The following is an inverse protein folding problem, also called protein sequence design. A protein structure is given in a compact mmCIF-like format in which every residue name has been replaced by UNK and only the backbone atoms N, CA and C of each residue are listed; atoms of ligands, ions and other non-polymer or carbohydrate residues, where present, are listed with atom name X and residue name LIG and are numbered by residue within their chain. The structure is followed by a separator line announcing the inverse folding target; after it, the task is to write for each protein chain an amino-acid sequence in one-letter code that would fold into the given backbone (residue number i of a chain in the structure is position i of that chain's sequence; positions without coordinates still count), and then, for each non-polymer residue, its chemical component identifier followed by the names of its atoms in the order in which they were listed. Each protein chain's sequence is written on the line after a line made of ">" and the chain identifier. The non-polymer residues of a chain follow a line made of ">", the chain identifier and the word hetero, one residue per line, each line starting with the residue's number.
data_IF_301320780941
#
_entry.id   IF_301320780941
#
_cell.length_a   1.000
_cell.length_b   1.000
_cell.length_c   1.000
_cell.angle_alpha   90.00
_cell.angle_beta   90.00
_cell.angle_gamma   90.00
#
_symmetry.space_group_name_H-M   'P 1'
#
loop_
_entity.id
_entity.type
_entity.pdbx_description
1 polymer ?
#
# COMPACT_ATOMS: atom_id res chain seq x y z
N UNK A 1 -8.82 5.83 17.39
CA UNK A 1 -7.26 5.05 17.32
C UNK A 1 -6.52 6.03 17.37
N UNK A 2 -5.36 6.11 18.54
CA UNK A 2 -4.27 7.07 18.18
C UNK A 2 -2.68 6.48 17.41
N UNK A 3 -2.92 7.58 16.37
CA UNK A 3 -1.68 7.25 15.64
C UNK A 3 -0.19 8.24 15.99
N UNK A 4 0.59 7.31 15.92
CA UNK A 4 1.66 7.69 16.33
C UNK A 4 2.75 8.34 15.34
N UNK A 5 2.57 9.80 15.67
CA UNK A 5 2.61 10.73 15.00
C UNK A 5 4.69 10.99 14.64
N UNK A 6 5.39 10.60 15.87
CA UNK A 6 6.36 10.74 16.21
C UNK A 6 7.10 9.50 15.49
N UNK A 7 6.29 8.42 15.14
CA UNK A 7 7.26 7.31 14.50
C UNK A 7 7.19 7.58 12.90
N UNK A 8 5.65 7.98 12.56
CA UNK A 8 5.81 8.63 11.07
C UNK A 8 7.19 9.24 10.93
N UNK A 9 6.83 10.81 11.23
CA UNK A 9 8.00 11.40 11.06
C UNK A 9 9.37 11.17 11.10
N UNK A 10 9.67 10.19 11.64
CA UNK A 10 11.17 9.79 11.45
C UNK A 10 11.18 8.65 10.87
N UNK A 11 10.10 7.84 10.31
CA UNK A 11 10.54 7.13 8.73
C UNK A 11 10.12 7.92 7.54
N UNK A 12 9.65 8.84 7.87
CA UNK A 12 9.34 9.93 6.17
C UNK A 12 10.66 10.74 6.30
N UNK A 13 10.89 11.11 7.27
CA UNK A 13 12.36 12.09 7.34
C UNK A 13 13.50 11.26 6.83
N UNK A 14 13.44 9.85 7.27
CA UNK A 14 14.16 8.71 6.89
C UNK A 14 14.33 8.09 5.90
N UNK A 15 13.34 8.48 4.90
CA UNK A 15 13.38 7.77 3.65
C UNK A 15 13.59 8.99 2.64
N UNK A 16 13.38 10.06 2.88
CA UNK A 16 13.45 11.13 2.02
C UNK A 16 15.08 11.47 2.72
N UNK A 17 15.76 11.16 3.56
CA UNK A 17 17.15 11.36 3.51
C UNK A 17 17.77 10.24 1.95
N UNK A 18 17.49 8.80 2.59
CA UNK A 18 17.70 7.33 2.28
C UNK A 18 17.91 7.99 0.22
N UNK A 19 16.32 8.55 0.16
CA UNK A 19 16.02 8.82 -1.65
C UNK A 19 16.97 9.97 -1.70
N UNK A 20 17.53 11.22 -0.95
CA UNK A 20 18.46 12.15 -1.38
C UNK A 20 19.54 11.36 -1.02
N UNK A 21 20.63 10.08 -0.68
CA UNK A 21 21.37 9.80 -1.06
C UNK A 21 21.29 9.39 -2.34
N UNK A 22 20.37 8.00 -2.36
CA UNK A 22 19.96 7.92 -4.16
C UNK A 22 20.46 8.27 -4.95
N UNK A 23 19.57 9.43 -5.23
CA UNK A 23 19.63 10.47 -5.51
C UNK A 23 21.04 10.94 -6.20
N UNK A 24 22.00 11.66 -5.32
CA UNK A 24 23.35 12.11 -5.01
C UNK A 24 24.48 11.13 -6.43
N UNK A 25 24.01 9.28 -5.56
CA UNK A 25 24.74 8.54 -6.09
C UNK A 25 24.52 8.32 -7.80
N UNK A 26 23.45 8.97 -8.10
CA UNK A 26 22.67 9.00 -9.39
C UNK A 26 23.26 10.02 -10.50
N UNK A 27 23.63 11.03 -9.57
CA UNK A 27 24.44 12.47 -10.16
C UNK A 27 25.93 12.06 -10.44
N UNK A 28 25.91 11.46 -9.16
CA UNK A 28 27.67 11.17 -9.15
C UNK A 28 28.09 9.84 -10.72
N UNK A 29 27.79 9.43 -10.86
CA UNK A 29 27.51 7.66 -11.71
C UNK A 29 27.12 7.89 -13.33
N UNK A 30 26.01 8.99 -13.32
CA UNK A 30 25.81 9.35 -14.82
C UNK A 30 26.42 8.80 -15.59
N UNK A 31 27.78 9.09 -15.83
CA UNK A 31 28.17 8.77 -16.91
C UNK A 31 28.04 7.30 -17.65
N UNK A 32 27.84 6.01 -16.34
CA UNK A 32 27.40 4.86 -16.69
C UNK A 32 26.35 3.96 -16.86
N UNK A 33 25.89 3.50 -17.47
CA UNK A 33 24.23 3.36 -18.24
C UNK A 33 23.62 2.33 -17.33
N UNK A 34 24.42 1.44 -17.15
CA UNK A 34 24.36 0.19 -16.21
C UNK A 34 23.57 0.56 -14.82
N UNK A 35 24.54 1.42 -14.16
CA UNK A 35 24.61 2.23 -12.59
C UNK A 35 23.13 3.29 -13.06
N UNK A 36 22.98 3.27 -14.03
CA UNK A 36 21.35 4.59 -14.09
C UNK A 36 20.87 3.82 -14.16
N UNK A 37 20.22 2.50 -15.04
CA UNK A 37 19.41 1.80 -14.33
C UNK A 37 18.75 1.15 -13.30
N UNK A 38 19.76 0.84 -12.33
CA UNK A 38 19.55 0.14 -11.43
C UNK A 38 19.31 1.25 -10.80
N UNK A 39 19.94 2.49 -10.20
CA UNK A 39 19.49 3.03 -9.24
C UNK A 39 18.50 4.45 -9.67
N UNK A 40 17.88 4.05 -11.08
CA UNK A 40 16.64 5.18 -11.03
C UNK A 40 15.51 4.26 -10.63
N UNK A 41 15.55 2.53 -11.03
CA UNK A 41 14.78 1.51 -10.52
C UNK A 41 14.79 1.71 -8.56
N UNK A 42 15.21 2.24 -8.07
CA UNK A 42 15.41 1.90 -6.67
C UNK A 42 15.15 3.31 -6.01
N UNK A 43 15.24 4.44 -7.01
CA UNK A 43 14.77 5.72 -6.37
C UNK A 43 13.67 5.93 -6.78
N UNK A 44 13.06 5.28 -7.92
CA UNK A 44 11.68 5.68 -8.43
C UNK A 44 10.78 4.74 -7.06
N UNK A 45 11.11 3.78 -6.89
CA UNK A 45 10.40 2.73 -5.70
C UNK A 45 10.55 3.99 -4.27
N UNK A 46 11.14 4.39 -4.03
CA UNK A 46 11.39 5.20 -2.66
C UNK A 46 10.46 6.46 -2.60
N UNK A 47 10.80 7.04 -3.95
CA UNK A 47 9.83 8.48 -3.92
C UNK A 47 8.53 7.97 -4.24
N UNK A 48 7.89 6.58 -4.64
CA UNK A 48 6.49 6.11 -4.57
C UNK A 48 6.16 5.69 -3.04
N UNK A 49 6.99 5.43 -2.32
CA UNK A 49 6.90 5.01 -0.94
C UNK A 49 6.46 5.94 0.23
N UNK A 50 7.61 7.19 0.25
CA UNK A 50 7.58 8.92 0.07
C UNK A 50 6.10 9.10 0.20
N UNK A 51 5.64 9.31 -1.44
CA UNK A 51 4.46 9.98 -2.06
C UNK A 51 3.53 9.21 -1.27
N UNK A 52 3.29 7.64 -1.18
CA UNK A 52 2.35 7.09 -0.35
C UNK A 52 1.83 7.44 0.89
N UNK A 53 3.64 7.75 1.68
CA UNK A 53 3.15 8.13 2.95
C UNK A 53 3.17 9.22 3.46
N UNK A 54 3.37 10.57 2.45
CA UNK A 54 2.41 11.52 2.44
C UNK A 54 0.73 11.84 2.08
N UNK A 55 0.55 11.07 1.29
CA UNK A 55 -1.01 10.52 0.96
C UNK A 55 -1.71 10.67 1.92
N UNK A 56 -1.25 9.31 2.68
CA UNK A 56 -1.62 8.85 3.87
C UNK A 56 -2.02 9.40 5.05
N UNK A 57 -0.53 10.84 5.52
CA UNK A 57 -0.83 11.22 6.38
C UNK A 57 -2.06 12.42 6.28
N UNK A 58 -1.92 13.37 5.13
CA UNK A 58 -2.21 13.96 4.55
C UNK A 58 -4.51 13.51 5.10
N UNK A 59 -4.30 12.39 4.54
CA UNK A 59 -5.88 11.44 4.68
C UNK A 59 -6.06 10.84 5.62
N UNK A 60 -5.07 10.86 6.92
CA UNK A 60 -5.16 10.52 8.09
C UNK A 60 -6.64 10.63 9.12
N UNK A 61 -7.26 12.37 8.64
CA UNK A 61 -8.58 12.20 9.82
C UNK A 61 -10.12 11.90 8.94
N UNK A 62 -10.02 11.57 7.40
CA UNK A 62 -10.44 11.10 6.90
C UNK A 62 -10.90 9.35 7.22
N UNK A 63 -9.44 8.18 7.08
CA UNK A 63 -9.06 7.48 7.22
C UNK A 63 -9.81 6.91 8.52
N UNK A 64 -9.79 7.77 9.09
CA UNK A 64 -9.84 7.24 11.08
C UNK A 64 -11.66 7.74 11.49
N UNK A 65 -12.28 8.17 10.63
CA UNK A 65 -13.44 9.07 10.62
C UNK A 65 -14.10 7.59 9.28
N UNK A 66 -13.69 7.01 8.41
CA UNK A 66 -13.66 6.04 7.83
C UNK A 66 -13.76 4.33 8.54
N UNK A 67 -12.96 4.45 9.22
CA UNK A 67 -12.54 3.59 10.14
C UNK A 67 -13.66 3.03 11.25
N UNK A 68 -14.15 4.20 11.93
CA UNK A 68 -15.04 4.40 12.97
C UNK A 68 -16.19 3.73 12.17
N UNK A 69 -16.31 4.35 10.65
CA UNK A 69 -17.45 4.31 10.53
C UNK A 69 -18.12 2.90 10.19
N UNK A 70 -16.90 1.81 9.74
CA UNK A 70 -17.42 0.58 9.29
C UNK A 70 -16.66 -0.31 10.15
N UNK A 71 -16.42 0.41 11.42
CA UNK A 71 -16.37 -0.84 12.78
C UNK A 71 -17.19 -1.71 12.92
N UNK A 72 -18.60 -0.99 13.61
CA UNK A 72 -19.79 -1.74 13.75
C UNK A 72 -19.90 -2.65 12.70
N UNK A 73 -19.29 -2.83 11.57
CA UNK A 73 -19.58 -4.19 10.83
C UNK A 73 -18.75 -5.44 10.69
N UNK A 74 -17.93 -5.27 11.37
CA UNK A 74 -17.33 -6.61 11.76
C UNK A 74 -18.16 -7.12 13.09
N UNK A 75 -19.03 -6.51 13.73
CA UNK A 75 -19.76 -7.23 15.06
C UNK A 75 -21.19 -8.78 13.96
N UNK A 76 -20.55 -9.76 14.83
CA UNK A 76 -21.25 -10.63 14.51
C UNK A 76 -23.08 -10.70 14.16
N UNK A 77 -23.22 -9.70 15.23
CA UNK A 77 -24.30 -9.27 15.66
C UNK A 77 -24.96 -8.38 14.46
N UNK A 78 -24.54 -7.61 13.46
CA UNK A 78 -24.91 -7.33 12.05
C UNK A 78 -25.36 -8.01 10.98
N UNK A 79 -24.80 -9.18 11.19
CA UNK A 79 -25.64 -10.20 10.14
C UNK A 79 -27.29 -10.98 10.75
N UNK A 80 -27.87 -10.76 10.29
CA UNK A 80 -28.95 -12.18 11.13
C UNK A 80 -28.82 -13.45 9.90
N UNK A 81 -28.70 -13.51 9.45
CA UNK A 81 -28.67 -15.10 8.09
C UNK A 81 -27.68 -15.49 8.32
N UNK A 82 -27.51 -16.50 7.96
CA UNK A 82 -25.93 -17.29 7.64
C UNK A 82 -25.61 -17.00 6.27
N UNK A 83 -26.50 -17.00 5.67
CA UNK A 83 -26.25 -16.69 4.11
C UNK A 83 -25.75 -14.71 3.57
N UNK A 84 -26.07 -13.87 4.84
CA UNK A 84 -25.53 -12.67 5.18
C UNK A 84 -24.41 -12.46 5.36
N UNK A 85 -23.91 -13.49 6.64
CA UNK A 85 -22.71 -13.54 7.23
C UNK A 85 -21.35 -14.21 5.56
N UNK A 86 -22.01 -15.24 5.10
CA UNK A 86 -21.20 -15.60 4.58
C UNK A 86 -20.83 -15.18 3.22
N UNK A 87 -21.83 -14.43 2.62
CA UNK A 87 -21.58 -13.14 1.77
C UNK A 87 -20.44 -12.05 1.89
N UNK A 88 -20.67 -11.87 2.76
CA UNK A 88 -19.48 -10.68 3.86
C UNK A 88 -18.12 -11.05 3.98
N UNK A 89 -18.06 -12.64 4.87
CA UNK A 89 -17.15 -13.01 4.77
C UNK A 89 -16.02 -13.61 3.42
N UNK A 90 -17.05 -14.05 2.58
CA UNK A 90 -16.41 -14.15 0.94
C UNK A 90 -15.56 -13.23 0.57
N UNK A 91 -15.98 -11.76 0.93
CA UNK A 91 -14.52 -10.60 0.53
C UNK A 91 -14.10 -10.35 1.33
N UNK A 92 -13.92 -10.59 2.61
CA UNK A 92 -13.14 -10.10 4.06
C UNK A 92 -12.23 -11.01 3.83
N UNK A 93 -12.19 -12.50 3.42
CA UNK A 93 -11.38 -13.53 3.13
C UNK A 93 -10.48 -13.47 1.54
N UNK A 94 -11.44 -12.60 0.72
CA UNK A 94 -10.08 -12.00 -0.48
C UNK A 94 -9.19 -11.43 -0.06
N UNK A 95 -9.99 -10.09 0.25
CA UNK A 95 -9.11 -9.04 0.88
C UNK A 95 -8.02 -9.58 2.04
N UNK A 96 -7.96 -10.64 2.93
CA UNK A 96 -6.57 -11.17 3.60
C UNK A 96 -5.94 -11.90 2.74
N UNK A 97 -6.31 -12.60 1.84
CA UNK A 97 -5.76 -13.19 0.88
C UNK A 97 -4.91 -12.67 -0.13
N UNK A 98 -5.47 -11.56 -0.22
CA UNK A 98 -4.67 -10.26 -0.93
C UNK A 98 -3.47 -9.16 -0.48
N UNK A 99 -3.84 -8.76 1.31
CA UNK A 99 -2.92 -8.68 2.32
C UNK A 99 -1.77 -10.00 2.60
N UNK A 100 -1.81 -10.92 2.61
CA UNK A 100 -1.06 -12.04 3.02
C UNK A 100 -0.03 -12.19 1.73
N UNK A 101 -0.82 -12.32 0.29
CA UNK A 101 0.31 -12.44 -0.71
C UNK A 101 0.72 -10.92 -0.88
N UNK A 102 0.37 -10.05 -0.92
CA UNK A 102 1.26 -8.58 -1.13
C UNK A 102 2.61 -8.51 -0.20
N UNK A 103 2.30 -8.86 0.79
CA UNK A 103 3.36 -9.18 2.30
C UNK A 103 4.50 -10.01 1.23
N UNK A 104 3.95 -11.35 1.44
CA UNK A 104 4.73 -12.29 0.71
C UNK A 104 5.63 -11.76 -0.27
N UNK A 105 5.26 -11.39 -1.84
CA UNK A 105 5.67 -10.70 -2.63
C UNK A 105 7.06 -10.14 -2.16
N UNK A 106 6.59 -8.67 -1.24
CA UNK A 106 7.26 -7.67 -1.03
C UNK A 106 8.60 -8.36 0.01
N UNK A 107 8.31 -9.22 0.88
CA UNK A 107 9.40 -9.76 1.47
C UNK A 107 10.03 -10.68 0.70
N UNK A 108 9.83 -11.40 -0.01
CA UNK A 108 10.56 -12.10 -1.39
C UNK A 108 11.66 -11.24 -2.03
N UNK A 109 11.24 -9.95 -2.81
CA UNK A 109 11.77 -9.34 -3.46
C UNK A 109 13.26 -8.47 -2.67
N UNK A 110 12.91 -8.47 -1.41
CA UNK A 110 13.88 -7.86 -0.56
C UNK A 110 14.96 -8.77 -0.41
N UNK A 111 14.52 -10.16 0.11
CA UNK A 111 15.35 -11.11 0.16
C UNK A 111 16.32 -11.72 -0.79
N UNK A 112 15.69 -11.49 -2.21
CA UNK A 112 16.62 -11.50 -3.47
C UNK A 112 17.81 -10.26 -3.79
N UNK A 113 17.27 -9.25 -2.91
CA UNK A 113 18.02 -8.61 -3.33
C UNK A 113 19.38 -8.21 -2.37
N UNK A 114 19.17 -8.65 -1.01
CA UNK A 114 19.92 -9.26 -0.11
C UNK A 114 20.72 -10.40 -0.16
N UNK A 115 20.79 -11.08 -1.20
CA UNK A 115 21.45 -12.35 -1.55
C UNK A 115 22.68 -11.84 -2.29
N UNK A 116 22.94 -10.77 -3.05
CA UNK A 116 23.65 -10.57 -4.28
C UNK A 116 24.75 -9.70 -2.70
N UNK A 117 26.07 -10.29 -3.08
CA UNK A 117 26.83 -9.88 -1.81
C UNK A 117 27.04 -8.26 -1.89
N UNK A 118 26.64 -7.46 -2.82
CA UNK A 118 26.87 -6.12 -2.82
C UNK A 118 25.96 -5.49 -1.71
N UNK A 119 26.13 -3.79 -1.32
CA UNK A 119 25.77 -3.08 -0.32
C UNK A 119 24.06 -3.75 -0.53
N UNK A 120 23.53 -3.71 0.69
CA UNK A 120 21.38 -4.17 0.38
C UNK A 120 20.96 -2.95 -0.49
N UNK A 121 21.56 -1.19 -0.45
CA UNK A 121 21.22 -0.32 -1.33
C UNK A 121 22.73 0.34 -2.17
N UNK A 122 22.38 0.75 -3.21
CA UNK A 122 23.32 1.55 -4.20
C UNK A 122 22.76 2.76 -4.20
N UNK A 123 23.58 3.76 -2.54
CA UNK A 123 23.69 4.93 -2.15
C UNK A 123 25.03 5.48 -1.89
N UNK A 124 25.00 6.76 -2.22
CA UNK A 124 26.35 7.16 -1.63
C UNK A 124 25.98 8.22 -0.80
N UNK A 125 26.84 7.95 0.31
CA UNK A 125 26.66 8.52 1.54
C UNK A 125 27.32 9.55 1.43
N UNK A 126 26.62 10.83 2.40
CA UNK A 126 27.36 12.06 2.60
C UNK A 126 28.78 12.24 2.75
N UNK A 127 29.35 11.06 3.32
CA UNK A 127 30.59 11.34 4.14
C UNK A 127 31.27 9.23 3.27
N UNK A 128 32.46 9.86 3.63
CA UNK A 128 33.21 8.63 3.21
C UNK A 128 33.71 7.22 3.76
N UNK A 129 33.38 6.56 3.08
CA UNK A 129 33.40 5.00 4.34
C UNK A 129 35.43 4.89 3.66
N UNK A 130 35.84 5.32 5.17
CA UNK A 130 37.11 5.55 6.01
C UNK A 130 37.55 3.99 6.31
N UNK A 131 36.59 3.57 7.22
CA UNK A 131 36.97 2.23 8.47
C UNK A 131 35.83 1.47 8.42
N UNK A 132 36.24 0.03 9.06
CA UNK A 132 35.13 -0.83 8.99
C UNK A 132 33.71 -0.52 9.98
N UNK A 133 34.27 0.44 11.09
CA UNK A 133 32.78 0.97 11.78
C UNK A 133 32.59 1.91 11.06
N UNK A 134 32.67 2.61 10.57
CA UNK A 134 31.36 3.37 9.42
C UNK A 134 30.56 2.43 8.53
N UNK A 135 31.40 1.49 8.05
CA UNK A 135 30.88 0.47 6.87
C UNK A 135 30.06 -0.03 8.26
N UNK A 136 30.25 -0.65 9.08
CA UNK A 136 28.83 -1.21 9.91
C UNK A 136 27.53 -0.49 10.33
N UNK A 137 28.28 0.83 10.58
CA UNK A 137 27.07 1.74 10.88
C UNK A 137 26.13 2.18 9.51
N UNK A 138 26.30 2.10 8.63
CA UNK A 138 25.93 2.54 7.38
C UNK A 138 24.89 0.88 6.69
N UNK A 139 25.68 -0.38 6.76
CA UNK A 139 24.93 -1.50 7.09
C UNK A 139 23.71 -1.42 7.82
N UNK A 140 24.03 -0.92 9.36
CA UNK A 140 22.93 -0.89 10.37
C UNK A 140 21.65 0.06 9.64
N UNK A 141 22.73 1.39 9.40
CA UNK A 141 21.38 2.14 9.01
C UNK A 141 20.46 1.85 7.79
N UNK A 142 20.81 0.82 6.91
CA UNK A 142 20.33 0.17 5.67
C UNK A 142 19.47 -0.84 6.50
N UNK A 143 19.77 -1.49 7.12
CA UNK A 143 18.51 -2.55 7.51
C UNK A 143 17.10 -1.97 8.37
N UNK A 144 16.94 -0.37 8.69
CA UNK A 144 16.25 0.30 8.90
C UNK A 144 14.71 0.27 7.64
N UNK A 145 15.99 0.60 6.75
CA UNK A 145 15.24 0.60 5.40
C UNK A 145 14.30 -0.46 5.18
N UNK A 146 14.21 -1.49 5.35
CA UNK A 146 14.19 -2.59 5.05
C UNK A 146 12.19 -3.12 5.56
N UNK A 147 12.52 -2.73 6.64
CA UNK A 147 10.64 -2.40 6.81
C UNK A 147 10.25 -1.55 6.80
N UNK A 148 10.82 -0.17 6.37
CA UNK A 148 9.99 0.86 5.46
C UNK A 148 9.97 0.18 4.07
N UNK A 149 10.02 -0.54 3.46
CA UNK A 149 10.19 -0.30 1.97
C UNK A 149 9.17 -1.75 1.99
N UNK A 150 9.09 -2.63 2.68
CA UNK A 150 8.18 -4.04 2.25
C UNK A 150 6.50 -2.96 3.39
N UNK A 151 6.52 -2.63 4.17
CA UNK A 151 5.63 -2.03 4.58
C UNK A 151 5.08 -0.83 3.69
N UNK A 152 5.89 0.41 3.84
CA UNK A 152 5.40 1.47 2.72
C UNK A 152 4.84 1.33 1.65
N UNK A 153 5.59 -0.02 0.90
CA UNK A 153 5.33 -0.43 -0.46
C UNK A 153 3.63 -0.96 -0.42
N UNK A 154 3.94 -1.77 0.38
CA UNK A 154 2.31 -2.88 -0.05
C UNK A 154 1.17 -2.41 0.69
N UNK A 155 1.73 -2.08 2.21
CA UNK A 155 0.78 -1.95 3.15
C UNK A 155 -0.81 -0.39 2.80
N UNK A 156 -0.58 0.70 2.44
CA UNK A 156 -1.41 1.35 1.58
C UNK A 156 -2.18 0.79 0.77
N UNK A 157 -1.27 0.00 -0.60
CA UNK A 157 -2.59 -0.46 -1.46
C UNK A 157 -3.30 -1.99 -1.01
N UNK A 158 -3.03 -2.33 -0.22
CA UNK A 158 -3.17 -3.74 1.11
C UNK A 158 -5.06 -2.60 1.64
N UNK A 159 -4.69 -1.50 2.53
CA UNK A 159 -5.27 -1.08 2.77
C UNK A 159 -6.41 -0.57 2.03
N UNK A 160 -6.14 0.23 0.91
CA UNK A 160 -7.02 0.42 -0.24
C UNK A 160 -8.40 -0.53 -0.74
N UNK A 161 -6.97 -1.61 -1.07
CA UNK A 161 -8.20 -2.94 -1.73
C UNK A 161 -9.04 -3.48 -0.45
N UNK A 162 -8.46 -3.51 0.18
CA UNK A 162 -9.19 -4.21 1.92
C UNK A 162 -10.27 -3.35 1.91
N UNK A 163 -10.48 -2.24 1.72
CA UNK A 163 -11.79 -1.58 2.36
C UNK A 163 -12.73 -0.97 0.78
N UNK A 164 -12.45 -1.45 0.07
CA UNK A 164 -12.66 -1.62 -1.29
C UNK A 164 -14.00 -2.76 -0.95
N UNK A 165 -13.32 -3.80 -1.05
CA UNK A 165 -13.76 -4.87 -1.10
C UNK A 165 -14.72 -5.32 0.27
N UNK A 166 -14.38 -4.25 1.17
CA UNK A 166 -15.31 -4.39 2.33
C UNK A 166 -16.74 -3.73 1.97
N UNK A 167 -16.24 -2.35 1.44
CA UNK A 167 -17.69 -1.81 0.45
C UNK A 167 -18.21 -3.05 -0.03
N UNK A 168 -17.35 -3.19 -0.89
CA UNK A 168 -18.25 -4.80 -2.04
C UNK A 168 -19.26 -5.72 -1.34
N UNK A 169 -18.39 -5.89 -0.23
CA UNK A 169 -19.51 -7.23 0.72
C UNK A 169 -20.31 -6.71 1.23
N UNK A 170 -20.57 -5.30 1.79
CA UNK A 170 -21.35 -4.64 2.26
C UNK A 170 -22.79 -4.34 1.09
N UNK A 171 -22.28 -4.19 0.23
CA UNK A 171 -23.31 -4.34 -1.03
C UNK A 171 -24.04 -4.81 -1.27
N UNK A 172 -23.20 -6.16 -1.31
CA UNK A 172 -23.35 -7.67 -1.78
C UNK A 172 -24.41 -8.10 -0.58
N UNK A 173 -24.68 -8.00 0.81
CA UNK A 173 -25.32 -8.26 2.07
C UNK A 173 -26.10 -7.45 2.00
N UNK A 174 -26.07 -6.37 1.02
CA UNK A 174 -27.88 -5.12 1.36
C UNK A 174 -28.52 -5.67 -0.09
N UNK A 175 -27.68 -5.85 -1.03
CA UNK A 175 -28.28 -6.69 -2.15
C UNK A 175 -29.06 -7.61 -1.70
N UNK A 176 -28.57 -8.70 -0.96
CA UNK A 176 -29.37 -9.51 -0.30
C UNK A 176 -30.40 -9.59 0.52
N UNK A 177 -30.47 -8.30 1.40
CA UNK A 177 -31.66 -7.70 2.73
C UNK A 177 -32.53 -7.24 1.27
N UNK A 178 -32.49 -6.68 0.34
CA UNK A 178 -33.48 -6.07 -0.28
C UNK A 178 -33.80 -6.80 -1.13
N UNK A 179 -33.67 -8.31 -1.61
CA UNK A 179 -34.22 -9.08 -2.33
C UNK A 179 -35.41 -10.37 -1.36
N UNK A 180 -34.76 -9.73 0.05
CA UNK A 180 -35.41 -10.66 1.74
C UNK A 180 -36.65 -9.96 1.58
N UNK A 181 -36.52 -8.70 1.98
CA UNK A 181 -37.49 -7.76 1.86
C UNK A 181 -38.80 -7.24 0.99
N UNK A 182 -38.51 -7.98 -0.37
CA UNK A 182 -39.24 -7.74 -1.61
C UNK A 182 -40.38 -8.88 -1.32
N UNK A 183 -40.11 -9.82 -0.83
CA UNK A 183 -40.32 -11.32 -0.49
C UNK A 183 -41.35 -10.87 0.99
N UNK A 184 -41.16 -10.24 1.72
CA UNK A 184 -41.69 -9.88 2.89
C UNK A 184 -42.79 -8.52 2.80
N UNK A 185 -43.91 -9.02 2.70
CA UNK A 185 -44.68 -7.63 2.25
C UNK A 185 -45.23 -7.03 3.24
N UNK A 186 -45.55 -7.83 4.66
CA UNK A 186 -45.98 -7.02 5.98
C UNK A 186 -44.61 -6.23 6.79
N UNK A 187 -43.88 -6.22 6.73
CA UNK A 187 -42.68 -5.21 7.08
C UNK A 187 -41.94 -4.79 6.37
N UNK A 188 -42.21 -4.41 4.91
CA UNK A 188 -41.74 -3.92 3.74
C UNK A 188 -41.43 -2.30 4.16
N UNK A 189 -42.35 -1.90 4.91
CA UNK A 189 -42.20 -0.28 4.91
C UNK A 189 -41.25 0.04 5.99
N UNK A 190 -40.96 -0.70 7.07
CA UNK A 190 -40.42 -0.74 8.58
C UNK A 190 -39.42 -0.85 8.01
N UNK A 191 -38.78 -1.51 7.51
CA UNK A 191 -37.24 -2.06 7.45
C UNK A 191 -36.44 -1.11 5.27
N UNK A 192 -37.45 -0.75 4.63
CA UNK A 192 -37.09 0.11 3.54
C UNK A 192 -36.22 1.32 3.93
N UNK A 193 -36.65 1.86 5.21
CA UNK A 193 -35.99 2.95 5.67
C UNK A 193 -34.74 3.13 5.48
N UNK A 194 -34.36 1.74 6.56
CA UNK A 194 -33.04 1.56 6.77
C UNK A 194 -31.61 1.04 6.04
N UNK A 195 -32.56 -0.01 4.98
CA UNK A 195 -31.95 0.01 3.67
C UNK A 195 -31.22 0.97 3.15
N UNK A 196 -32.69 2.01 2.85
CA UNK A 196 -32.16 3.20 2.22
C UNK A 196 -30.72 4.33 2.71
N UNK A 197 -31.18 4.33 3.77
CA UNK A 197 -30.15 5.01 4.62
C UNK A 197 -28.82 4.45 4.46
N UNK A 198 -28.63 2.85 5.16
CA UNK A 198 -27.61 1.88 4.87
C UNK A 198 -26.62 2.24 3.37
N UNK A 199 -27.81 2.10 2.24
CA UNK A 199 -27.32 2.58 1.01
C UNK A 199 -26.32 3.63 0.64
N UNK A 200 -27.30 4.58 1.14
CA UNK A 200 -26.47 6.11 0.99
C UNK A 200 -24.82 5.96 1.91
N UNK A 201 -24.56 5.75 3.16
CA UNK A 201 -24.19 5.54 4.13
C UNK A 201 -22.67 4.87 2.88
N UNK A 202 -22.78 3.33 2.57
CA UNK A 202 -21.73 2.94 1.79
C UNK A 202 -21.25 3.61 0.33
N UNK A 203 -22.30 4.46 -0.19
CA UNK A 203 -22.13 5.26 -1.62
C UNK A 203 -21.14 6.29 -0.63
N UNK A 204 -20.89 6.57 -0.12
CA UNK A 204 -20.53 8.16 0.75
C UNK A 204 -18.84 7.32 1.61
N UNK A 205 -19.25 6.21 2.13
CA UNK A 205 -17.74 5.24 1.62
C UNK A 205 -16.88 5.63 0.43
N UNK A 206 -17.79 4.60 0.06
CA UNK A 206 -17.18 4.41 -1.48
C UNK A 206 -16.13 6.27 -2.43
N UNK A 207 -16.99 7.14 -2.11
CA UNK A 207 -16.47 8.23 -2.64
C UNK A 207 -15.72 8.63 -1.88
N UNK A 208 -15.42 8.21 -0.50
CA UNK A 208 -14.77 9.16 0.57
C UNK A 208 -13.20 8.31 0.24
N UNK A 209 -13.23 6.75 -0.09
CA UNK A 209 -12.12 6.02 -0.49
C UNK A 209 -12.15 6.48 -1.85
N UNK A 210 -12.72 6.76 -3.11
CA UNK A 210 -12.38 6.98 -4.00
C UNK A 210 -11.49 8.17 -3.97
N UNK A 211 -12.13 9.34 -3.66
CA UNK A 211 -11.32 10.72 -3.43
C UNK A 211 -9.74 11.19 -2.48
N UNK A 212 -10.03 10.43 -1.93
CA UNK A 212 -8.61 10.01 -1.06
C UNK A 212 -7.63 9.27 -1.71
N UNK A 213 -7.69 8.33 -2.16
CA UNK A 213 -6.85 7.00 -2.54
C UNK A 213 -6.67 6.91 -4.15
N UNK A 214 -7.42 7.97 -5.09
CA UNK A 214 -6.95 7.88 -6.34
C UNK A 214 -5.88 7.93 -6.79
N UNK A 215 -5.00 9.24 -5.89
CA UNK A 215 -4.05 9.39 -6.10
C UNK A 215 -2.60 8.35 -5.94
N UNK A 216 -2.84 7.83 -4.69
CA UNK A 216 -2.37 6.20 -4.73
C UNK A 216 -1.91 5.25 -5.81
N UNK A 217 -3.39 5.13 -6.23
CA UNK A 217 -3.45 4.34 -7.84
C UNK A 217 -3.01 4.76 -8.74
N UNK A 218 -2.68 6.49 -9.08
CA UNK A 218 -2.28 7.19 -10.02
C UNK A 218 -0.81 7.18 -10.26
N UNK A 219 -0.15 7.54 -8.68
CA UNK A 219 1.11 7.30 -8.84
C UNK A 219 1.95 5.67 -8.38
N UNK A 220 1.15 4.77 -7.85
CA UNK A 220 0.95 3.40 -8.36
C UNK A 220 1.65 3.30 -9.80
N UNK A 221 0.44 3.59 -11.02
CA UNK A 221 0.44 3.04 -12.24
C UNK A 221 1.23 3.73 -12.59
N UNK A 222 1.84 5.12 -12.83
CA UNK A 222 2.80 5.91 -13.34
C UNK A 222 4.00 5.08 -12.80
N UNK A 223 4.23 5.38 -11.60
CA UNK A 223 5.41 4.34 -10.93
C UNK A 223 5.75 3.08 -11.35
N UNK A 224 4.28 2.00 -11.47
CA UNK A 224 4.77 0.85 -12.20
C UNK A 224 5.38 0.69 -13.76
N UNK A 225 4.91 1.68 -14.41
CA UNK A 225 5.31 2.05 -15.90
C UNK A 225 6.11 2.18 -16.07
N UNK A 226 6.60 3.58 -15.27
CA UNK A 226 8.31 3.53 -15.66
C UNK A 226 9.14 2.29 -14.81
N UNK A 227 8.99 2.12 -14.08
CA UNK A 227 9.80 0.68 -13.15
C UNK A 227 9.76 -0.47 -14.53
N UNK A 228 8.79 -1.02 -15.11
CA UNK A 228 8.51 -1.90 -16.16
C UNK A 228 9.51 -1.76 -17.22
N UNK A 229 9.11 0.09 -17.56
CA UNK A 229 10.47 0.42 -18.95
C UNK A 229 11.81 0.22 -18.33
N UNK A 230 12.01 0.52 -17.35
CA UNK A 230 13.61 0.68 -16.63
C UNK A 230 13.85 -1.35 -16.62
N UNK A 231 12.86 -1.83 -16.17
CA UNK A 231 13.31 -3.55 -16.37
C UNK A 231 13.14 -3.97 -17.88
N UNK A 232 12.43 -3.76 -18.24
CA UNK A 232 12.63 -4.11 -19.72
C UNK A 232 13.63 -3.82 -20.63
N UNK A 233 14.20 -2.51 -20.58
CA UNK A 233 15.36 -2.27 -21.27
C UNK A 233 16.69 -2.69 -20.64
N UNK A 234 16.56 -2.80 -19.23
CA UNK A 234 17.64 -3.65 -18.52
C UNK A 234 17.77 -5.62 -19.45
N UNK A 235 16.92 -5.89 -19.42
CA UNK A 235 16.85 -7.14 -19.69
C UNK A 235 17.05 -7.49 -21.29
N UNK A 236 16.43 -6.13 -22.19
CA UNK A 236 16.87 -6.47 -23.97
C UNK A 236 18.53 -5.86 -23.66
N UNK A 237 19.30 -5.27 -23.36
CA UNK A 237 20.85 -4.49 -22.81
C UNK A 237 21.39 -5.74 -22.41
N UNK A 238 21.09 -6.59 -21.24
CA UNK A 238 22.11 -7.51 -20.61
C UNK A 238 21.70 -9.02 -22.03
N UNK A 239 20.56 -9.47 -23.00
CA UNK A 239 20.01 -10.08 -23.81
C UNK A 239 21.17 -9.85 -25.18
N UNK A 240 21.64 -8.32 -25.85
CA UNK A 240 22.26 -8.14 -26.77
C UNK A 240 23.83 -8.44 -26.05
N UNK A 241 24.18 -8.77 -24.96
CA UNK A 241 25.59 -7.91 -24.73
C UNK A 241 26.34 -10.26 -24.54
N UNK A 242 25.09 -10.77 -24.80
CA UNK A 242 25.40 -12.42 -24.19
C UNK A 242 25.33 -13.01 -26.62
#
# INVERSE_FOLDING_TARGET
>A
MKVNRVAFVFFFVYMVIHCTMGGAHLVKYFSKPEYIVANLTENILFTMIIGKMFICERSRGIMVYFLNTIQPDFSAKSYSSAREKTLYLHYNKFALIFIKVSLGMATLAVSTHNASYELPYRTYPFFEIQDVTTYFCLCAYQIIALPTIVCGYSAPDSFVLSMALHICGQFAVLSYKIEELLKDHENYNRHIGAIVLRHRQLITLAEILENNFNMIFLQQTLGTIFLLCLTTYHMLAVSFTI
#
